data_IF_221880231360
#
_entry.id   IF_221880231360
#
_cell.length_a   1.000
_cell.length_b   1.000
_cell.length_c   1.000
_cell.angle_alpha   90.00
_cell.angle_beta   90.00
_cell.angle_gamma   90.00
#
_symmetry.space_group_name_H-M   'P 1'
#
loop_
_entity.id
_entity.type
_entity.pdbx_description
1 polymer ?
#
# COMPACT_ATOMS: atom_id res chain seq x y z
N UNK A 1 -25.19 14.10 15.52
CA UNK A 1 -25.22 13.20 14.68
C UNK A 1 -23.71 12.46 15.07
N UNK A 2 -24.02 11.40 15.91
CA UNK A 2 -23.11 9.99 16.85
C UNK A 2 -22.72 9.22 15.52
N UNK A 3 -20.97 9.39 15.24
CA UNK A 3 -20.92 7.98 14.45
C UNK A 3 -19.97 6.98 15.44
N UNK A 4 -20.80 5.77 15.28
CA UNK A 4 -20.34 4.69 16.46
C UNK A 4 -19.06 4.05 15.35
N UNK A 5 -17.80 3.99 15.73
CA UNK A 5 -17.03 2.83 14.93
C UNK A 5 -17.11 1.63 15.59
N UNK A 6 -16.87 0.41 14.40
CA UNK A 6 -16.95 -1.04 15.08
C UNK A 6 -15.48 -1.37 14.72
N UNK A 7 -14.78 -1.58 15.94
CA UNK A 7 -12.72 -1.60 15.54
C UNK A 7 -12.84 -2.94 14.59
N UNK A 8 -12.28 -3.16 13.86
CA UNK A 8 -11.97 -4.37 13.06
C UNK A 8 -11.01 -5.48 13.92
N UNK A 9 -11.49 -6.83 14.21
CA UNK A 9 -10.40 -7.78 14.61
C UNK A 9 -9.05 -7.64 14.07
N UNK A 10 -8.90 -7.43 13.20
CA UNK A 10 -7.50 -7.44 12.74
C UNK A 10 -7.49 -5.83 11.54
N UNK A 11 -6.21 -5.37 12.02
CA UNK A 11 -5.58 -4.21 11.38
C UNK A 11 -4.03 -4.39 10.68
N UNK A 12 -3.81 -3.52 10.31
CA UNK A 12 -2.49 -3.45 9.57
C UNK A 12 -1.54 -2.10 10.42
N UNK A 13 -0.68 -2.39 10.93
CA UNK A 13 0.24 -1.05 11.54
C UNK A 13 0.68 -0.17 10.38
N UNK A 14 0.42 1.10 10.01
CA UNK A 14 0.37 2.20 9.24
C UNK A 14 1.68 2.88 10.08
N UNK A 15 2.84 3.81 9.06
CA UNK A 15 3.35 4.43 9.52
C UNK A 15 2.00 5.64 9.06
N UNK A 16 2.41 6.88 10.26
CA UNK A 16 1.96 8.27 10.51
C UNK A 16 2.08 8.96 8.71
N UNK A 17 3.49 8.69 8.34
CA UNK A 17 3.92 9.78 7.03
C UNK A 17 2.99 8.91 5.88
N UNK A 18 2.50 7.34 6.16
CA UNK A 18 1.82 6.77 4.65
C UNK A 18 1.00 7.29 4.89
N UNK A 19 0.12 7.12 6.05
CA UNK A 19 -1.68 7.85 6.30
C UNK A 19 -1.50 9.48 6.26
N UNK A 20 -0.66 9.94 6.03
CA UNK A 20 -0.86 11.53 5.77
C UNK A 20 -0.10 12.19 4.61
N UNK A 21 0.44 11.18 4.01
CA UNK A 21 1.24 11.29 2.65
C UNK A 21 0.73 12.31 2.05
N UNK A 22 1.05 13.54 1.23
CA UNK A 22 0.38 14.05 0.31
C UNK A 22 -0.30 13.83 -1.15
N UNK A 23 0.56 13.18 -1.26
CA UNK A 23 1.06 12.93 -3.01
C UNK A 23 0.08 11.36 -3.19
N UNK A 24 0.32 10.37 -2.40
CA UNK A 24 -0.16 8.89 -2.26
C UNK A 24 -1.75 9.47 -2.30
N UNK A 25 -2.57 8.73 -3.55
CA UNK A 25 -3.95 8.73 -3.42
C UNK A 25 -4.19 7.23 -2.58
N UNK A 26 -5.48 7.64 -1.82
CA UNK A 26 -5.77 6.61 -1.15
C UNK A 26 -5.93 5.11 -1.67
N UNK A 27 -6.11 4.92 -2.81
CA UNK A 27 -5.69 3.31 -4.05
C UNK A 27 -3.64 3.40 -3.59
N UNK A 28 -3.34 4.03 -3.71
CA UNK A 28 -1.74 3.99 -3.72
C UNK A 28 -1.67 3.59 -1.97
N UNK A 29 -2.06 4.35 -0.82
CA UNK A 29 -2.15 4.00 0.24
C UNK A 29 -2.48 2.31 0.60
N UNK A 30 -3.24 2.19 0.33
CA UNK A 30 -4.45 0.59 0.44
C UNK A 30 -3.37 -0.47 0.00
N UNK A 31 -2.76 -0.20 -1.83
CA UNK A 31 -2.01 -1.06 -2.04
C UNK A 31 -0.32 -1.27 -1.27
N UNK A 32 0.27 -0.12 -0.98
CA UNK A 32 1.47 -0.23 0.28
C UNK A 32 0.60 -0.78 1.51
N UNK A 33 -0.19 -0.67 1.67
CA UNK A 33 -0.27 -1.39 3.10
C UNK A 33 -0.53 -2.90 2.57
N UNK A 34 -1.30 -3.31 1.95
CA UNK A 34 -1.06 -4.38 1.62
C UNK A 34 -0.08 -5.06 1.43
N UNK A 35 0.89 -4.68 1.03
CA UNK A 35 2.17 -4.97 0.26
C UNK A 35 2.98 -5.49 1.68
N UNK A 36 3.04 -4.11 2.45
CA UNK A 36 3.73 -3.90 3.91
C UNK A 36 3.23 -5.36 4.41
N UNK A 37 1.72 -6.32 4.60
CA UNK A 37 1.15 -6.86 5.18
C UNK A 37 1.77 -8.10 4.61
N UNK A 38 2.50 -8.53 3.52
CA UNK A 38 2.49 -9.68 3.43
C UNK A 38 3.31 -10.42 4.22
N UNK A 39 3.47 -11.94 4.29
CA UNK A 39 4.57 -12.28 4.78
C UNK A 39 5.37 -12.46 3.93
N UNK A 40 6.68 -12.70 5.02
CA UNK A 40 8.18 -13.62 4.66
C UNK A 40 8.15 -14.40 3.70
N UNK A 41 9.02 -13.92 2.56
CA UNK A 41 8.54 -14.79 1.44
C UNK A 41 7.34 -14.92 0.42
N UNK A 42 6.55 -13.94 0.44
CA UNK A 42 5.78 -14.11 0.08
C UNK A 42 5.85 -13.49 -1.59
N UNK A 43 5.83 -14.13 -2.79
CA UNK A 43 6.31 -13.79 -4.19
C UNK A 43 4.79 -12.73 -4.66
N UNK A 44 4.12 -12.62 -3.69
CA UNK A 44 3.11 -11.48 -4.13
C UNK A 44 3.51 -10.58 -4.25
N UNK A 45 2.99 -9.36 -5.32
CA UNK A 45 3.66 -8.23 -5.38
C UNK A 45 2.86 -7.01 -5.75
N UNK A 46 3.06 -5.61 -5.91
CA UNK A 46 1.67 -4.75 -6.15
C UNK A 46 0.98 -4.87 -6.79
N UNK A 47 1.32 -5.59 -8.39
CA UNK A 47 0.72 -5.73 -9.16
C UNK A 47 -0.67 -7.24 -8.96
N UNK A 48 -0.23 -7.72 -8.38
CA UNK A 48 -0.87 -9.18 -7.99
C UNK A 48 -2.28 -8.87 -6.63
N UNK A 49 -1.23 -7.76 -6.06
CA UNK A 49 -2.15 -7.52 -5.26
C UNK A 49 -3.11 -6.45 -6.11
N UNK A 50 -2.80 -5.66 -6.58
CA UNK A 50 -3.75 -4.78 -7.41
C UNK A 50 -4.78 -5.16 -8.54
N UNK A 51 -4.67 -6.48 -8.99
CA UNK A 51 -5.59 -7.15 -9.21
C UNK A 51 -6.65 -7.32 -8.96
N UNK A 52 -6.55 -7.69 -7.19
CA UNK A 52 -8.06 -7.79 -6.19
C UNK A 52 -8.35 -7.06 -6.00
N UNK A 53 -7.64 -5.43 -6.73
CA UNK A 53 -8.56 -3.93 -6.20
C UNK A 53 -9.81 -3.59 -6.70
N UNK A 54 -11.05 -3.40 -5.98
CA UNK A 54 -12.12 -3.45 -6.73
C UNK A 54 -12.02 -1.83 -7.16
N UNK A 55 -10.85 -1.14 -7.18
CA UNK A 55 -10.64 0.23 -7.51
C UNK A 55 -10.45 0.12 -9.04
N UNK A 56 -10.11 -1.14 -9.67
CA UNK A 56 -9.80 -1.62 -11.25
C UNK A 56 -8.61 -1.03 -11.55
N UNK A 57 -8.58 -1.78 -12.71
CA UNK A 57 -6.83 -1.53 -13.59
C UNK A 57 -6.36 -0.48 -13.93
N UNK A 58 -6.70 0.39 -13.83
CA UNK A 58 -6.00 2.01 -14.45
C UNK A 58 -6.17 2.76 -13.10
N UNK A 59 -6.57 2.56 -11.59
CA UNK A 59 -6.31 2.90 -10.66
C UNK A 59 -5.29 2.57 -9.66
N UNK A 60 -5.09 1.24 -10.24
CA UNK A 60 -3.84 0.53 -9.43
C UNK A 60 -2.79 1.01 -10.59
N UNK A 61 -2.92 1.10 -11.55
CA UNK A 61 -1.76 1.52 -12.24
C UNK A 61 -1.37 2.92 -11.84
N UNK A 62 -2.16 3.82 -11.94
CA UNK A 62 -1.85 5.46 -11.52
C UNK A 62 -1.41 5.35 -10.27
N UNK A 63 -1.57 4.07 -8.85
CA UNK A 63 -1.42 4.03 -7.63
C UNK A 63 0.49 3.15 -7.84
N UNK A 64 0.48 2.37 -8.75
CA UNK A 64 1.38 1.96 -8.93
C UNK A 64 2.57 2.65 -9.48
N UNK A 65 2.10 3.71 -10.56
CA UNK A 65 2.83 4.96 -10.64
C UNK A 65 3.57 6.22 -9.93
N UNK A 66 2.21 6.77 -8.77
CA UNK A 66 2.98 7.14 -7.59
C UNK A 66 2.93 6.40 -6.40
N UNK A 67 3.85 5.69 -6.21
CA UNK A 67 4.72 4.35 -5.61
C UNK A 67 5.65 4.65 -5.78
N UNK A 68 5.84 4.50 -7.30
CA UNK A 68 7.41 4.63 -8.01
C UNK A 68 7.73 5.99 -7.99
N UNK A 69 7.69 6.83 -8.03
CA UNK A 69 7.55 8.21 -8.05
C UNK A 69 8.12 9.04 -7.02
N UNK A 70 7.13 8.20 -5.25
CA UNK A 70 7.41 8.95 -4.24
C UNK A 70 8.71 7.59 -3.58
N UNK A 71 9.23 7.10 -4.58
CA UNK A 71 10.25 5.99 -3.96
C UNK A 71 10.33 4.73 -3.31
N UNK A 72 8.75 4.39 -3.24
CA UNK A 72 8.22 2.97 -2.07
C UNK A 72 8.23 1.87 -2.85
N UNK A 73 8.20 2.24 -4.41
CA UNK A 73 8.11 0.61 -5.50
C UNK A 73 9.53 0.83 -6.20
N UNK A 74 10.35 0.37 -6.65
CA UNK A 74 10.92 0.09 -8.18
C UNK A 74 10.85 -0.46 -9.41
N UNK A 75 11.12 0.20 -10.28
CA UNK A 75 10.74 -0.83 -11.53
C UNK A 75 11.38 -1.83 -11.89
N UNK A 76 10.98 -2.81 -11.27
CA UNK A 76 11.37 -3.95 -11.41
C UNK A 76 11.33 -5.14 -10.27
N UNK A 77 9.84 -5.67 -10.54
CA UNK A 77 9.74 -6.49 -9.58
C UNK A 77 10.41 -7.16 -8.44
N UNK A 78 10.97 -5.81 -7.71
CA UNK A 78 11.92 -6.95 -6.24
C UNK A 78 10.81 -6.71 -5.19
N UNK A 79 10.77 -7.70 -4.67
CA UNK A 79 10.15 -7.29 -3.36
C UNK A 79 10.42 -6.38 -2.49
N UNK A 80 9.31 -5.56 -1.92
CA UNK A 80 9.35 -4.55 -0.99
C UNK A 80 9.70 -5.25 0.23
N UNK A 81 11.53 -4.94 0.27
CA UNK A 81 12.14 -4.86 1.64
C UNK A 81 11.68 -4.23 2.52
N UNK A 82 10.95 -4.88 3.51
CA UNK A 82 10.78 -3.43 5.35
C UNK A 82 11.61 -2.89 5.42
N UNK A 83 11.89 -1.55 4.62
CA UNK A 83 12.72 -0.96 5.05
C UNK A 83 12.12 -0.30 6.21
N UNK A 84 13.35 -0.20 7.02
CA UNK A 84 13.57 0.18 8.49
C UNK A 84 13.77 1.79 8.95
N UNK A 85 13.07 2.42 9.46
CA UNK A 85 12.65 3.81 9.38
C UNK A 85 13.89 4.67 9.05
N UNK A 86 13.56 5.50 8.59
CA UNK A 86 14.26 6.46 7.69
C UNK A 86 14.71 7.36 9.10
N UNK A 87 15.87 8.10 8.73
CA UNK A 87 16.43 9.14 9.37
C UNK A 87 15.99 10.46 8.57
#
# INVERSE_FOLDING_TARGET
MHVHFIAPERYVRASHEIVRHPRLRATAKTLLLWALSLPPGSRDTILTLGSRSPEGRMAVSGARAQLIEEGYSQRGGRPVRRGGGLR
#
